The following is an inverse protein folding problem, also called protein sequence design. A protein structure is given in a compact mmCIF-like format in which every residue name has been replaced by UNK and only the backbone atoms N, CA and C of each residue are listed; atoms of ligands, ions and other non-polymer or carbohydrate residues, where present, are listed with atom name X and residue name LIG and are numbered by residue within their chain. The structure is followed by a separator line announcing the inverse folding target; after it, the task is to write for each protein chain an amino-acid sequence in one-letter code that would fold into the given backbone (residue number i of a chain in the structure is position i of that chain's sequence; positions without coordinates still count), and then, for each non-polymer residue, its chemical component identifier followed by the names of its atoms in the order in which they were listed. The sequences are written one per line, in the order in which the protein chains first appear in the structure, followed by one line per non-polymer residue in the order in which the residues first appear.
data_IF_559606151523
#
_entry.id   IF_559606151523
#
_cell.length_a   1.000
_cell.length_b   1.000
_cell.length_c   1.000
_cell.angle_alpha   90.00
_cell.angle_beta   90.00
_cell.angle_gamma   90.00
#
_symmetry.space_group_name_H-M   'P 1'
#
loop_
_entity.id
_entity.type
_entity.pdbx_description
1 polymer ?
#
# COMPACT_ATOMS: atom_id res chain seq x y z
N UNK A 1 6.33 -7.05 16.94
CA UNK A 1 7.06 -5.81 17.38
C UNK A 1 6.68 -4.83 16.15
N UNK A 2 5.50 -3.97 17.07
CA UNK A 2 5.24 -3.28 15.84
C UNK A 2 6.46 -2.57 14.77
N UNK A 3 5.62 -2.30 13.78
CA UNK A 3 6.46 -1.83 12.56
C UNK A 3 5.87 -0.45 12.17
N UNK A 4 4.96 -0.30 12.45
CA UNK A 4 3.55 0.81 12.11
C UNK A 4 3.29 1.32 13.53
N UNK A 5 2.56 2.29 14.04
CA UNK A 5 2.44 3.14 15.19
C UNK A 5 1.18 3.98 14.78
N UNK A 6 0.40 3.98 14.19
CA UNK A 6 -0.53 4.79 14.52
C UNK A 6 -1.61 5.45 15.81
N UNK A 7 -1.66 6.30 16.19
CA UNK A 7 -1.97 6.53 17.75
C UNK A 7 -3.08 8.06 17.48
N UNK A 8 -4.10 7.64 18.10
CA UNK A 8 -5.52 8.70 18.15
C UNK A 8 -5.30 9.77 16.75
N UNK A 9 -4.83 9.16 15.38
CA UNK A 9 -4.78 9.84 14.17
C UNK A 9 -6.18 10.73 13.61
N UNK A 10 -6.07 11.82 14.08
CA UNK A 10 -7.06 12.71 13.42
C UNK A 10 -6.54 13.65 12.42
N UNK A 11 -7.42 13.85 11.61
CA UNK A 11 -7.61 14.64 10.12
C UNK A 11 -8.50 15.06 9.38
N UNK A 12 -8.24 16.48 9.75
CA UNK A 12 -9.55 17.86 9.36
C UNK A 12 -8.89 18.40 7.78
N UNK A 13 -10.47 18.73 7.18
CA UNK A 13 -10.29 19.62 5.76
C UNK A 13 -11.06 20.54 6.19
N UNK A 14 -10.74 21.77 6.56
CA UNK A 14 -11.48 23.08 7.14
C UNK A 14 -12.86 21.93 8.74
N UNK A 15 -14.43 22.70 7.81
CA UNK A 15 -14.96 21.56 8.73
C UNK A 15 -15.28 20.07 8.93
N UNK A 16 -14.61 19.65 7.19
CA UNK A 16 -15.04 18.01 7.59
C UNK A 16 -14.16 17.59 8.22
N UNK A 17 -14.29 16.51 9.44
CA UNK A 17 -13.44 15.08 9.79
C UNK A 17 -13.11 14.30 9.32
N UNK A 18 -12.31 14.07 8.45
CA UNK A 18 -11.88 12.74 7.52
C UNK A 18 -11.42 11.89 8.39
N UNK A 19 -10.85 11.56 9.49
CA UNK A 19 -10.49 10.53 9.84
C UNK A 19 -10.55 11.18 11.75
N UNK A 20 -10.90 10.63 12.40
CA UNK A 20 -11.17 10.74 14.29
C UNK A 20 -10.97 10.21 14.88
N UNK A 21 -9.97 10.22 15.38
CA UNK A 21 -9.26 9.48 16.85
C UNK A 21 -8.47 8.04 16.53
N UNK A 22 -8.41 8.05 15.14
CA UNK A 22 -8.16 6.32 14.44
C UNK A 22 -6.80 5.83 15.22
N UNK A 23 -6.92 4.33 16.02
CA UNK A 23 -5.34 4.24 16.27
C UNK A 23 -5.26 2.92 15.92
N UNK A 24 -4.00 2.11 14.98
CA UNK A 24 -3.91 0.67 14.92
C UNK A 24 -2.58 0.56 14.92
N UNK A 25 -1.86 -0.53 14.71
CA UNK A 25 -0.26 -0.79 14.55
C UNK A 25 -0.31 -2.10 13.79
N UNK A 26 0.75 -2.46 13.11
CA UNK A 26 1.31 -3.23 12.15
C UNK A 26 2.43 -3.85 12.98
N UNK A 27 2.37 -5.49 13.00
CA UNK A 27 3.79 -6.05 13.18
C UNK A 27 4.50 -6.56 12.42
N UNK A 28 6.14 -6.42 12.46
CA UNK A 28 6.74 -6.90 11.31
C UNK A 28 5.95 -8.59 10.99
N UNK A 29 6.66 -8.26 9.83
CA UNK A 29 5.82 -9.75 8.28
C UNK A 29 4.29 -9.64 8.59
N UNK A 30 3.51 -8.97 9.17
CA UNK A 30 2.05 -9.05 9.22
C UNK A 30 1.68 -8.25 8.00
N UNK A 31 0.51 -9.17 7.24
CA UNK A 31 0.15 -8.00 6.15
C UNK A 31 -1.87 -8.14 7.15
N UNK A 32 -1.75 -6.61 6.94
CA UNK A 32 -2.92 -6.02 7.64
C UNK A 32 -4.24 -5.42 6.55
N UNK A 33 -5.11 -5.57 6.57
CA UNK A 33 -6.30 -5.38 5.52
C UNK A 33 -7.30 -4.03 6.02
N UNK A 34 -6.71 -3.32 5.54
CA UNK A 34 -7.40 -2.02 6.13
C UNK A 34 -8.96 -1.99 5.46
N UNK A 35 -9.50 -1.79 5.83
CA UNK A 35 -11.01 -1.62 4.92
C UNK A 35 -12.22 -0.84 5.84
N UNK A 36 -13.45 -0.30 4.68
CA UNK A 36 -14.02 0.03 5.30
C UNK A 36 -15.26 0.96 4.14
N UNK A 37 -16.04 1.06 3.99
CA UNK A 37 -16.94 1.79 3.06
C UNK A 37 -16.52 2.92 2.26
N UNK A 38 -16.81 3.26 1.56
CA UNK A 38 -16.18 3.98 0.41
C UNK A 38 -16.46 5.33 1.23
N UNK A 39 -15.59 6.33 1.10
CA UNK A 39 -15.39 7.57 2.05
C UNK A 39 -15.30 7.63 3.57
N UNK A 40 -14.89 6.09 4.01
CA UNK A 40 -14.81 5.90 5.36
C UNK A 40 -12.84 6.63 5.99
N UNK A 41 -12.21 7.09 4.99
CA UNK A 41 -11.11 7.87 5.28
C UNK A 41 -9.84 7.23 4.96
N UNK A 42 -9.87 5.71 4.80
CA UNK A 42 -8.78 4.58 4.30
C UNK A 42 -7.81 5.56 3.22
N UNK A 43 -7.90 6.07 2.24
CA UNK A 43 -6.82 6.97 1.40
C UNK A 43 -6.32 8.14 2.35
N UNK A 44 -7.16 8.87 3.41
CA UNK A 44 -6.93 9.42 4.17
C UNK A 44 -5.33 9.49 5.07
N UNK A 45 -5.99 8.13 6.01
CA UNK A 45 -4.78 7.09 6.77
C UNK A 45 -3.73 7.27 5.61
N UNK A 46 -3.82 6.72 4.65
CA UNK A 46 -2.32 5.99 3.80
C UNK A 46 -1.92 7.27 3.66
N UNK A 47 -2.43 8.56 2.91
CA UNK A 47 -1.94 10.38 2.62
C UNK A 47 -0.96 10.49 4.08
N UNK A 48 -1.69 10.23 4.83
CA UNK A 48 -1.44 10.47 6.66
C UNK A 48 -0.39 9.89 6.40
N UNK A 49 0.03 8.58 7.07
CA UNK A 49 1.17 7.70 6.97
C UNK A 49 2.59 8.31 5.69
N UNK A 50 1.91 8.41 4.76
CA UNK A 50 3.18 8.92 3.53
C UNK A 50 3.25 10.36 3.51
N UNK A 51 2.88 10.99 4.73
CA UNK A 51 3.01 12.54 4.53
C UNK A 51 2.83 13.58 3.57
N UNK A 52 1.62 13.01 2.47
CA UNK A 52 1.16 13.56 1.78
C UNK A 52 -0.20 14.69 2.76
N UNK A 53 -0.61 14.64 3.27
CA UNK A 53 -1.25 15.00 4.26
C UNK A 53 -0.73 15.30 5.57
N UNK A 54 -0.83 16.47 6.32
CA UNK A 54 -0.30 16.69 7.53
C UNK A 54 -1.24 15.89 8.61
N UNK A 55 -1.23 15.49 9.87
CA UNK A 55 -1.63 15.22 10.49
C UNK A 55 -2.69 16.04 11.43
N UNK A 56 -3.79 16.45 12.14
CA UNK A 56 -4.30 17.42 12.42
C UNK A 56 -3.73 16.94 14.38
N UNK A 57 -4.18 16.37 14.43
CA UNK A 57 -4.25 15.76 16.01
C UNK A 57 -3.46 14.37 15.53
N UNK A 58 -2.53 13.45 17.34
CA UNK A 58 -2.06 12.56 17.25
C UNK A 58 -0.82 11.78 16.54
N UNK A 59 -0.54 10.88 16.24
CA UNK A 59 1.12 10.37 16.21
C UNK A 59 1.16 9.17 15.30
N UNK A 60 2.03 9.64 14.41
CA UNK A 60 2.33 8.37 13.52
C UNK A 60 3.86 7.57 13.86
N UNK A 61 4.28 6.59 14.16
CA UNK A 61 5.58 6.56 14.04
C UNK A 61 6.08 4.79 13.38
N UNK A 62 7.22 5.27 12.65
CA UNK A 62 7.65 3.97 11.73
C UNK A 62 8.94 3.36 12.73
N UNK A 63 9.02 2.36 12.80
CA UNK A 63 10.21 1.33 13.37
C UNK A 63 10.34 1.78 15.20
N UNK A 64 9.56 2.67 15.53
CA UNK A 64 9.98 3.05 16.59
C UNK A 64 10.20 5.06 16.60
N UNK A 65 10.71 5.11 15.29
CA UNK A 65 10.75 7.17 14.84
C UNK A 65 9.52 7.55 14.46
N UNK A 66 9.16 8.73 15.20
CA UNK A 66 8.44 9.59 14.93
C UNK A 66 8.43 10.27 13.49
N UNK A 67 7.10 10.16 12.64
CA UNK A 67 7.57 10.35 11.43
C UNK A 67 6.10 11.38 11.02
N UNK A 68 4.97 11.59 12.01
CA UNK A 68 4.24 12.64 12.09
C UNK A 68 4.57 13.68 11.10
N UNK A 69 5.84 14.46 11.57
CA UNK A 69 5.14 15.86 10.51
C UNK A 69 6.44 15.76 9.46
N UNK A 70 7.25 14.23 9.51
CA UNK A 70 7.83 14.20 7.59
C UNK A 70 7.08 14.55 6.56
N UNK A 71 7.73 14.31 5.74
CA UNK A 71 7.62 14.84 3.95
C UNK A 71 7.68 13.32 3.49
N UNK A 72 7.00 13.04 2.59
CA UNK A 72 6.98 11.90 1.56
C UNK A 72 8.23 11.36 1.56
N UNK A 73 8.90 12.62 0.72
CA UNK A 73 10.52 12.07 0.89
C UNK A 73 11.30 11.43 2.09
N UNK A 74 11.11 11.86 2.84
CA UNK A 74 11.74 11.10 4.36
C UNK A 74 11.41 10.09 4.70
N UNK A 75 9.92 9.86 4.70
CA UNK A 75 9.52 8.68 4.62
C UNK A 75 9.22 7.47 4.32
N UNK A 76 9.55 8.07 2.70
CA UNK A 76 10.09 7.25 1.93
C UNK A 76 11.99 6.37 1.83
N UNK A 77 12.71 7.54 2.33
CA UNK A 77 13.90 7.54 2.84
C UNK A 77 13.87 6.61 4.31
N UNK A 78 13.12 6.31 4.88
CA UNK A 78 13.47 5.15 6.14
C UNK A 78 12.90 3.99 5.66
N UNK A 79 12.12 3.60 4.50
CA UNK A 79 11.94 2.17 3.66
C UNK A 79 10.19 2.61 3.95
N UNK A 80 9.28 3.07 3.86
CA UNK A 80 8.27 3.17 3.83
C UNK A 80 7.60 3.30 2.28
N UNK A 81 6.79 2.63 1.56
CA UNK A 81 6.80 2.73 0.19
C UNK A 81 5.24 2.55 0.12
N UNK A 82 4.68 3.33 -1.55
CA UNK A 82 3.06 3.05 -1.34
C UNK A 82 3.12 2.52 -2.96
N UNK A 83 2.50 1.85 -3.20
CA UNK A 83 1.24 1.74 -4.57
C UNK A 83 0.46 2.18 -4.76
N UNK A 84 0.12 3.39 -5.23
CA UNK A 84 -1.11 4.12 -5.27
C UNK A 84 -2.33 3.12 -5.71
N UNK A 85 -3.46 3.64 -6.03
CA UNK A 85 -5.04 3.22 -6.88
C UNK A 85 -4.55 3.65 -8.27
N UNK A 86 -4.64 4.59 -8.36
CA UNK A 86 -3.78 5.12 -9.80
C UNK A 86 -2.31 4.68 -10.61
N UNK A 87 -2.20 3.97 -11.54
CA UNK A 87 -0.87 3.68 -11.94
C UNK A 87 -0.37 4.66 -12.89
N UNK A 88 1.00 5.55 -12.50
CA UNK A 88 1.25 6.57 -13.23
C UNK A 88 3.03 5.67 -13.41
N UNK A 89 2.85 4.72 -14.46
CA UNK A 89 4.13 4.61 -15.26
C UNK A 89 4.56 6.01 -16.06
N UNK A 90 6.21 6.37 -16.07
CA UNK A 90 6.50 7.08 -17.26
C UNK A 90 6.75 6.51 -18.71
N UNK A 91 5.91 6.85 -19.50
CA UNK A 91 5.58 6.36 -20.92
C UNK A 91 6.71 6.69 -21.75
N UNK A 92 7.58 7.49 -21.31
CA UNK A 92 8.42 7.38 -22.32
C UNK A 92 9.85 6.85 -21.98
N UNK A 93 9.23 5.88 -20.97
CA UNK A 93 10.61 5.05 -20.57
C UNK A 93 9.94 3.56 -20.99
N UNK A 94 10.85 2.21 -20.78
CA UNK A 94 10.76 0.98 -20.72
C UNK A 94 10.31 0.82 -19.40
N UNK A 95 9.72 -0.79 -19.05
CA UNK A 95 9.11 -1.20 -17.64
C UNK A 95 10.83 -1.31 -17.17
N UNK A 96 11.94 -1.79 -18.03
CA UNK A 96 13.09 -1.39 -17.05
C UNK A 96 13.82 -0.06 -16.73
N UNK A 97 13.46 1.02 -17.80
CA UNK A 97 13.88 2.19 -17.45
C UNK A 97 12.75 2.92 -15.90
N UNK A 98 11.20 2.38 -16.10
CA UNK A 98 10.46 2.73 -15.13
C UNK A 98 11.24 1.79 -13.84
N UNK A 99 11.37 0.91 -13.65
CA UNK A 99 11.76 0.29 -12.37
C UNK A 99 13.88 1.40 -11.71
N UNK A 100 14.41 1.05 -12.86
CA UNK A 100 15.80 1.80 -12.71
C UNK A 100 15.74 2.96 -11.96
N UNK A 101 14.58 3.70 -12.57
CA UNK A 101 14.45 5.16 -11.51
C UNK A 101 14.09 4.96 -10.42
N UNK A 102 13.74 4.35 -9.75
CA UNK A 102 13.32 4.06 -8.36
C UNK A 102 14.35 3.04 -7.27
N UNK A 103 15.55 3.27 -8.29
CA UNK A 103 17.06 2.86 -7.59
C UNK A 103 17.80 3.73 -7.13
N UNK A 104 17.42 4.56 -7.94
CA UNK A 104 18.51 5.91 -8.32
C UNK A 104 18.69 6.43 -6.44
N UNK A 105 19.95 6.82 -5.96
CA UNK A 105 20.41 7.32 -5.39
C UNK A 105 20.25 8.87 -4.86
N UNK A 106 18.85 9.45 -4.15
CA UNK A 106 18.69 10.72 -3.65
C UNK A 106 19.59 11.61 -3.72
N UNK A 107 20.73 10.99 -3.46
CA UNK A 107 21.93 12.05 -3.96
C UNK A 107 22.69 12.52 -5.33
N UNK A 108 22.57 14.21 -5.76
CA UNK A 108 23.02 14.79 -6.48
C UNK A 108 24.60 14.20 -7.06
N UNK A 109 25.18 13.68 -5.86
CA UNK A 109 26.77 13.24 -5.26
C UNK A 109 27.27 11.81 -6.01
N UNK A 110 25.94 11.11 -5.73
CA UNK A 110 26.22 9.94 -6.06
C UNK A 110 25.60 9.38 -7.10
N UNK A 111 25.69 10.19 -8.85
CA UNK A 111 25.24 9.44 -9.98
C UNK A 111 25.68 8.52 -10.32
N UNK A 112 26.50 7.73 -9.54
CA UNK A 112 27.09 6.11 -10.37
C UNK A 112 26.28 5.04 -9.28
N UNK A 113 25.19 5.08 -9.02
CA UNK A 113 24.57 4.07 -7.68
C UNK A 113 22.82 3.97 -8.31
N UNK A 114 22.73 3.35 -9.61
CA UNK A 114 21.13 2.93 -9.96
C UNK A 114 21.62 1.32 -10.30
N UNK A 115 20.72 0.49 -9.89
CA UNK A 115 20.07 -0.56 -9.91
C UNK A 115 21.08 -1.11 -11.42
N UNK A 116 21.94 -2.70 -11.29
CA UNK A 116 22.48 -2.81 -12.40
C UNK A 116 21.00 -4.02 -13.35
N UNK A 117 21.63 -4.45 -14.41
CA UNK A 117 20.70 -4.93 -15.68
C UNK A 117 19.41 -6.11 -14.64
N UNK A 118 20.76 -6.80 -13.68
CA UNK A 118 20.49 -8.19 -12.81
C UNK A 118 19.37 -7.82 -11.97
N UNK A 119 19.73 -6.84 -11.37
CA UNK A 119 19.11 -6.03 -9.95
C UNK A 119 17.30 -5.68 -10.68
N UNK A 120 17.32 -5.24 -11.73
CA UNK A 120 16.68 -5.17 -12.51
C UNK A 120 15.43 -6.17 -12.94
N UNK A 121 16.26 -7.41 -13.27
CA UNK A 121 15.47 -8.31 -13.73
C UNK A 121 15.11 -8.65 -12.39
N UNK A 122 15.91 -9.18 -11.03
CA UNK A 122 15.49 -9.63 -9.89
C UNK A 122 13.85 -9.17 -9.54
N UNK A 123 14.12 -7.45 -9.85
CA UNK A 123 12.64 -7.03 -8.95
C UNK A 123 11.33 -6.77 -9.90
N UNK A 124 11.81 -7.15 -11.10
CA UNK A 124 11.14 -7.42 -12.37
C UNK A 124 10.28 -9.09 -12.17
N UNK A 125 11.42 -9.88 -11.92
CA UNK A 125 11.04 -11.77 -11.38
C UNK A 125 10.12 -11.47 -10.51
N UNK A 126 10.07 -10.73 -9.64
CA UNK A 126 9.40 -10.85 -8.23
C UNK A 126 7.91 -10.77 -8.14
N UNK A 127 7.65 -10.11 -9.55
CA UNK A 127 6.54 -9.89 -9.68
C UNK A 127 5.89 -10.45 -11.03
N UNK A 128 6.63 -11.16 -12.07
CA UNK A 128 6.34 -11.84 -12.94
C UNK A 128 6.20 -10.74 -14.22
N UNK A 129 7.19 -9.69 -14.33
CA UNK A 129 7.12 -8.92 -15.54
C UNK A 129 7.99 -8.60 -16.11
N UNK A 130 9.20 -9.74 -15.72
CA UNK A 130 10.93 -10.11 -16.55
C UNK A 130 11.03 -9.77 -17.67
N UNK A 131 9.66 -10.67 -18.51
CA UNK A 131 9.87 -11.31 -19.90
C UNK A 131 10.02 -9.55 -20.42
N UNK A 132 9.36 -8.70 -20.21
CA UNK A 132 8.44 -7.17 -20.21
C UNK A 132 9.62 -5.90 -20.43
N UNK A 133 10.68 -6.49 -19.71
CA UNK A 133 11.32 -5.21 -19.65
C UNK A 133 11.81 -4.34 -21.25
N UNK A 134 11.70 -4.59 -22.02
CA UNK A 134 11.73 -3.81 -22.91
C UNK A 134 11.11 -3.19 -23.11
N UNK A 135 9.42 -3.20 -22.70
CA UNK A 135 8.10 -2.79 -23.48
C UNK A 135 8.09 -1.66 -23.06
N UNK A 136 6.88 -0.67 -23.73
CA UNK A 136 6.71 0.24 -23.30
C UNK A 136 5.55 0.09 -22.40
N UNK A 137 4.91 0.83 -21.18
CA UNK A 137 4.12 0.85 -20.74
C UNK A 137 2.68 0.94 -21.28
N UNK A 138 2.24 1.13 -22.28
CA UNK A 138 1.52 1.69 -22.76
C UNK A 138 1.25 0.05 -23.73
N UNK A 139 2.50 -0.48 -23.92
CA UNK A 139 2.08 -1.67 -24.63
C UNK A 139 1.66 -3.21 -23.60
N UNK A 140 1.49 -2.74 -22.43
CA UNK A 140 1.62 -3.62 -21.78
C UNK A 140 -0.12 -3.65 -21.15
N UNK A 141 -0.57 -5.30 -21.06
CA UNK A 141 -1.90 -5.52 -20.21
C UNK A 141 -1.71 -4.33 -19.02
N UNK A 142 -2.86 -4.13 -18.73
CA UNK A 142 -3.68 -3.25 -17.32
C UNK A 142 -2.99 -3.98 -16.18
N UNK A 143 -2.96 -5.24 -15.58
CA UNK A 143 -2.48 -6.29 -15.00
C UNK A 143 -0.76 -6.13 -14.98
N UNK A 144 -0.43 -5.66 -16.12
CA UNK A 144 1.43 -5.98 -15.93
C UNK A 144 1.44 -4.48 -15.76
N UNK A 145 0.55 -3.36 -16.34
CA UNK A 145 0.93 -1.87 -15.81
C UNK A 145 1.22 -2.14 -14.32
N UNK A 146 -0.21 -2.83 -13.61
CA UNK A 146 -0.38 -2.53 -12.06
C UNK A 146 0.93 -3.35 -11.19
N UNK A 147 1.28 -4.80 -12.14
CA UNK A 147 2.87 -5.26 -11.73
C UNK A 147 4.04 -3.99 -11.84
N UNK A 148 3.99 -3.66 -12.67
CA UNK A 148 5.14 -2.49 -12.85
C UNK A 148 5.38 -1.55 -11.79
N UNK A 149 4.04 -0.75 -11.24
CA UNK A 149 3.71 -0.08 -9.89
C UNK A 149 4.39 -0.68 -8.98
N UNK A 150 3.79 -2.25 -8.50
CA UNK A 150 4.65 -2.81 -7.30
C UNK A 150 6.33 -3.16 -7.93
N UNK A 151 6.48 -3.26 -9.24
CA UNK A 151 8.16 -4.01 -9.30
C UNK A 151 8.77 -2.49 -8.41
N UNK A 152 8.70 -1.09 -9.13
CA UNK A 152 8.65 0.16 -8.60
C UNK A 152 9.24 0.95 -7.16
N UNK A 153 7.84 0.07 -6.34
CA UNK A 153 7.85 0.05 -5.45
C UNK A 153 8.88 -0.99 -4.94
N UNK A 154 8.92 -2.19 -5.02
CA UNK A 154 9.95 -3.02 -4.15
C UNK A 154 11.71 -2.82 -4.88
N UNK A 155 11.41 -1.90 -5.96
CA UNK A 155 13.25 -0.96 -6.14
C UNK A 155 13.25 -0.26 -5.31
N UNK A 156 12.82 0.43 -4.88
CA UNK A 156 13.36 1.36 -2.92
C UNK A 156 13.39 -0.01 -1.93
N UNK A 157 13.51 -0.94 -1.89
CA UNK A 157 13.43 -1.85 -0.74
C UNK A 157 12.63 -1.48 0.64
N UNK A 158 11.52 -1.65 0.23
CA UNK A 158 10.72 -0.94 1.66
C UNK A 158 10.95 -2.20 2.58
N UNK A 159 10.63 -1.79 4.01
CA UNK A 159 10.33 -2.25 4.87
C UNK A 159 8.58 -3.08 5.05
N UNK A 160 8.21 -0.97 4.89
CA UNK A 160 6.35 -1.55 4.73
C UNK A 160 6.00 -1.45 3.40
N UNK A 161 5.42 -1.97 2.85
CA UNK A 161 4.63 -1.78 1.87
C UNK A 161 3.41 -2.01 1.84
N UNK A 162 2.82 0.55 1.69
CA UNK A 162 1.40 0.24 1.47
C UNK A 162 0.46 -0.08 0.04
N UNK A 163 -0.20 -0.50 0.20
CA UNK A 163 -0.84 -1.22 -1.49
C UNK A 163 -2.34 -0.89 -1.51
N UNK A 164 -2.74 0.15 -2.35
CA UNK A 164 -3.89 0.80 -2.48
C UNK A 164 -4.52 0.30 -3.63
N UNK A 165 -5.76 -0.27 -3.41
CA UNK A 165 -6.55 -1.11 -4.29
C UNK A 165 -5.50 -1.92 -5.34
N UNK A 166 -4.88 -2.94 -5.05
CA UNK A 166 -4.02 -3.56 -5.99
C UNK A 166 -4.36 -4.49 -7.05
N UNK A 167 -6.20 -4.79 -6.84
CA UNK A 167 -6.63 -6.19 -7.48
C UNK A 167 -7.71 -5.19 -8.10
N UNK A 168 -7.75 -3.81 -8.38
CA UNK A 168 -8.26 -2.82 -9.21
C UNK A 168 -8.58 -3.45 -10.70
N UNK A 169 -9.47 -3.53 -11.07
CA UNK A 169 -9.95 -3.79 -12.70
C UNK A 169 -9.54 -4.78 -13.23
N UNK A 170 -9.17 -5.85 -12.45
CA UNK A 170 -8.06 -7.55 -12.63
C UNK A 170 -9.20 -8.29 -13.22
N UNK A 171 -9.61 -9.52 -13.48
CA UNK A 171 -10.16 -10.39 -13.39
C UNK A 171 -10.11 -11.36 -12.50
N UNK A 172 -11.18 -12.93 -12.31
CA UNK A 172 -10.59 -13.60 -10.75
C UNK A 172 -9.10 -14.49 -10.79
N UNK A 173 -8.63 -15.01 -11.99
CA UNK A 173 -7.16 -15.36 -12.43
C UNK A 173 -6.18 -14.25 -12.22
N UNK A 174 -6.11 -13.29 -12.68
CA UNK A 174 -4.97 -12.25 -12.47
C UNK A 174 -5.43 -11.51 -10.75
N UNK A 175 -6.49 -11.51 -10.23
CA UNK A 175 -6.64 -11.66 -8.64
C UNK A 175 -5.68 -12.91 -8.02
N UNK A 176 -5.93 -13.59 -8.20
CA UNK A 176 -5.24 -15.25 -7.86
C UNK A 176 -3.91 -14.96 -8.11
N UNK A 177 -3.30 -14.69 -9.12
CA UNK A 177 -1.89 -14.93 -9.21
C UNK A 177 -0.83 -13.29 -8.48
N UNK A 178 -1.50 -12.04 -8.41
CA UNK A 178 -1.37 -11.44 -8.05
C UNK A 178 -1.20 -11.50 -6.79
N UNK A 179 -2.31 -11.88 -5.22
CA UNK A 179 -2.37 -12.63 -4.54
C UNK A 179 -1.23 -13.40 -3.94
N UNK A 180 -0.98 -14.32 -4.93
CA UNK A 180 0.12 -15.21 -4.69
C UNK A 180 1.53 -14.56 -4.74
N UNK A 181 1.84 -13.49 -5.85
CA UNK A 181 2.77 -12.71 -5.55
C UNK A 181 3.12 -11.64 -3.75
N UNK A 182 2.30 -11.17 -3.43
CA UNK A 182 2.17 -10.93 -2.65
C UNK A 182 2.05 -11.52 -1.19
N UNK A 183 2.04 -12.83 -1.35
CA UNK A 183 2.19 -13.87 0.12
C UNK A 183 2.90 -14.06 -0.12
N UNK A 184 4.13 -14.51 -1.30
CA UNK A 184 5.95 -14.93 -1.78
C UNK A 184 6.65 -13.53 -1.09
N UNK A 185 5.88 -12.36 -0.83
CA UNK A 185 6.77 -11.28 0.01
C UNK A 185 6.85 -11.64 1.37
N UNK A 186 5.18 -11.77 2.09
CA UNK A 186 5.06 -12.09 3.63
C UNK A 186 6.03 -13.12 3.62
N UNK A 187 6.30 -14.21 2.95
CA UNK A 187 7.08 -15.14 3.11
C UNK A 187 8.75 -14.87 2.80
N UNK A 188 8.86 -13.72 2.58
CA UNK A 188 10.58 -13.37 2.17
C UNK A 188 10.41 -12.25 3.67
N UNK A 189 9.30 -12.09 4.57
CA UNK A 189 9.38 -11.21 5.88
C UNK A 189 9.38 -9.54 5.84
N UNK A 190 8.51 -9.30 4.70
CA UNK A 190 7.62 -7.90 4.34
C UNK A 190 6.82 -7.81 4.80
N UNK A 191 6.50 -6.69 5.61
CA UNK A 191 5.36 -5.95 6.07
C UNK A 191 4.40 -5.16 5.02
N UNK A 192 3.00 -5.67 5.06
CA UNK A 192 2.32 -4.70 4.39
C UNK A 192 0.49 -4.16 5.32
N UNK A 193 0.42 -3.20 4.34
CA UNK A 193 -0.91 -2.41 4.61
C UNK A 193 -1.53 -2.56 3.22
N UNK A 194 -2.41 -3.48 3.37
CA UNK A 194 -3.35 -3.47 1.97
C UNK A 194 -4.72 -2.95 2.16
N UNK A 195 -4.91 -1.95 1.07
CA UNK A 195 -6.50 -1.71 0.92
C UNK A 195 -7.12 -2.15 -0.56
N UNK A 196 -8.50 -2.79 -0.32
CA UNK A 196 -8.95 -3.37 -1.89
C UNK A 196 -10.68 -3.44 -1.75
N UNK A 197 -11.05 -3.11 -2.34
CA UNK A 197 -12.62 -3.47 -2.40
C UNK A 197 -12.75 -4.60 -2.94
N UNK A 198 -11.88 -5.78 -3.29
CA UNK A 198 -12.20 -6.86 -3.88
C UNK A 198 -11.55 -8.29 -1.98
N UNK A 199 -13.04 -7.90 -1.67
CA UNK A 199 -12.95 -8.54 -0.10
C UNK A 199 -12.52 -10.38 -0.66
N UNK A 200 -12.90 -11.04 -1.37
CA UNK A 200 -12.31 -11.94 -1.79
C UNK A 200 -10.80 -12.43 -2.00
N UNK A 201 -10.58 -11.60 -2.71
CA UNK A 201 -9.03 -11.39 -2.68
C UNK A 201 -8.15 -10.92 -1.86
N UNK A 202 -8.80 -10.08 -1.16
CA UNK A 202 -7.73 -9.49 0.40
C UNK A 202 -8.44 -10.21 1.09
N UNK A 203 -9.03 -10.76 1.82
CA UNK A 203 -10.05 -11.72 2.37
C UNK A 203 -9.04 -12.94 3.10
N UNK A 204 -8.37 -13.50 2.10
CA UNK A 204 -7.49 -14.72 1.85
C UNK A 204 -6.02 -14.65 1.81
N UNK A 205 -5.71 -13.50 2.12
CA UNK A 205 -4.53 -12.67 1.83
C UNK A 205 -3.82 -12.04 3.21
N UNK A 206 -4.95 -11.25 3.74
CA UNK A 206 -4.33 -10.23 4.74
C UNK A 206 -4.44 -11.58 6.59
N UNK A 207 -3.64 -11.06 7.15
CA UNK A 207 -3.58 -12.33 8.53
C UNK A 207 -4.65 -11.30 9.51
N UNK A 208 -4.77 -10.17 9.21
CA UNK A 208 -5.46 -9.41 10.22
C UNK A 208 -6.39 -8.10 9.32
N UNK A 209 -7.60 -7.66 9.88
CA UNK A 209 -8.08 -7.13 9.51
C UNK A 209 -8.60 -5.68 10.15
N UNK A 210 -8.15 -4.49 9.69
CA UNK A 210 -8.93 -2.92 10.82
C UNK A 210 -10.37 -2.44 9.54
N UNK A 211 -11.06 -1.97 10.45
CA UNK A 211 -12.61 -1.50 9.87
C UNK A 211 -12.46 -0.27 10.31
N UNK A 212 -12.55 0.50 9.18
CA UNK A 212 -12.51 1.86 9.72
C UNK A 212 -14.12 2.57 8.92
N UNK A 213 -14.74 3.27 9.75
CA UNK A 213 -16.04 3.74 8.95
C UNK A 213 -16.56 5.05 9.50
N UNK A 214 -16.38 5.77 8.38
CA UNK A 214 -16.80 7.48 9.00
C UNK A 214 -15.56 8.02 9.55
N UNK A 215 -14.36 8.04 9.05
CA UNK A 215 -13.08 8.42 10.26
C UNK A 215 -13.04 7.60 11.40
N UNK A 216 -13.66 6.52 12.17
CA UNK A 216 -13.70 6.17 13.27
C UNK A 216 -13.26 4.82 12.96
N UNK A 217 -12.87 4.04 13.86
CA UNK A 217 -12.36 2.82 14.12
C UNK A 217 -13.48 2.00 14.75
N UNK A 218 -13.88 0.77 14.04
CA UNK A 218 -14.88 0.21 13.97
C UNK A 218 -14.70 -1.21 14.53
N UNK A 219 -13.80 -1.78 14.41
CA UNK A 219 -13.67 -3.32 14.53
C UNK A 219 -12.19 -3.99 14.21
N UNK A 220 -11.39 -4.88 14.62
CA UNK A 220 -10.51 -5.34 14.44
C UNK A 220 -10.11 -6.84 14.68
N UNK A 221 -9.66 -7.74 13.83
CA UNK A 221 -9.68 -9.21 14.20
C UNK A 221 -9.14 -9.82 13.03
N UNK A 222 -9.39 -11.05 13.06
CA UNK A 222 -9.08 -12.18 11.77
C UNK A 222 -10.09 -12.35 10.30
N UNK A 223 -9.65 -12.32 9.37
CA UNK A 223 -10.72 -12.07 7.99
C UNK A 223 -12.05 -13.07 8.47
N UNK A 224 -11.96 -13.96 9.46
CA UNK A 224 -13.19 -15.02 9.55
C UNK A 224 -14.05 -14.22 10.93
N UNK A 225 -13.55 -13.59 11.87
CA UNK A 225 -13.96 -12.41 12.72
C UNK A 225 -14.81 -11.49 12.33
N UNK A 226 -14.02 -10.49 11.29
CA UNK A 226 -14.78 -9.40 10.77
C UNK A 226 -15.78 -9.86 9.66
N UNK A 227 -15.69 -11.09 9.22
CA UNK A 227 -16.58 -11.65 8.02
C UNK A 227 -17.93 -11.61 9.14
N UNK A 228 -17.82 -12.21 10.02
CA UNK A 228 -19.02 -12.44 11.18
C UNK A 228 -19.29 -11.52 12.13
N UNK A 229 -18.85 -10.14 12.02
CA UNK A 229 -19.44 -8.76 13.02
C UNK A 229 -20.66 -8.31 12.19
N UNK A 230 -21.38 -8.48 12.95
CA UNK A 230 -22.82 -7.72 13.05
C UNK A 230 -22.74 -5.83 11.92
N UNK A 231 -21.69 -5.50 13.29
CA UNK A 231 -21.43 -3.96 13.31
C UNK A 231 -20.77 -3.69 11.86
N UNK A 232 -19.64 -4.36 11.42
CA UNK A 232 -19.30 -4.57 10.08
C UNK A 232 -20.10 -4.59 8.97
N UNK A 233 -21.14 -5.72 9.18
CA UNK A 233 -22.22 -6.07 8.19
C UNK A 233 -23.20 -4.90 7.70
N UNK A 234 -23.91 -4.58 9.08
CA UNK A 234 -24.10 -3.39 9.15
C UNK A 234 -24.05 -2.20 8.69
N UNK A 235 -22.76 -1.59 8.79
CA UNK A 235 -21.48 -0.68 7.76
C UNK A 235 -21.48 -0.90 6.57
N UNK A 236 -21.38 -1.73 6.01
CA UNK A 236 -21.52 -2.02 4.52
C UNK A 236 -22.77 -2.13 3.54
N UNK A 237 -23.98 -2.76 4.34
CA UNK A 237 -24.95 -2.37 3.74
C UNK A 237 -25.50 -0.94 4.12
N UNK A 238 -24.98 -0.35 5.07
CA UNK A 238 -25.59 1.12 4.90
C UNK A 238 -24.96 2.01 3.80
N UNK A 239 -23.59 1.68 3.65
CA UNK A 239 -22.70 2.51 2.17
C UNK A 239 -23.14 1.92 1.05
N UNK A 240 -24.07 0.83 1.05
CA UNK A 240 -24.33 0.52 -0.51
C UNK A 240 -25.90 1.07 -0.89
N UNK A 241 -26.49 1.87 0.38
CA UNK A 241 -27.77 2.52 0.37
C UNK A 241 -28.26 3.65 -0.16
N UNK A 242 -27.63 4.27 -1.06
CA UNK A 242 -28.22 5.28 -1.70
C UNK A 242 -27.69 5.98 -3.55
#
# INVERSE_FOLDING_TARGET
MSVLEVENLTKKFGGLVAVDDFSFEVDKGEIVGLIGPNGSGKSTVFNCIMGIYGVTDGSIRFNGDDITDDSTHQVVNKGLSRVSQESNPIDSMSVAGNIKLFTLPNSIVSLRGGATQEEIYEYAARIDIEDDLQEMPDELPHADVRRLEIAKALATEPELLLLDEPFAGMNQAEIGELAAQIERFREEGMTMVVVDHNMGGLMGLVDRVVVLNNGDFLASGTPEEIAQDDAVQEAYLAGEGL
#
